data_IF_055217740477
#
_entry.id   IF_055217740477
#
_cell.length_a   1.000
_cell.length_b   1.000
_cell.length_c   1.000
_cell.angle_alpha   90.00
_cell.angle_beta   90.00
_cell.angle_gamma   90.00
#
_symmetry.space_group_name_H-M   'P 1'
#
loop_
_entity.id
_entity.type
_entity.pdbx_description
1 polymer ?
#
# COMPACT_ATOMS: atom_id res chain seq x y z
N UNK A 1 11.95 54.61 7.79
CA UNK A 1 12.25 53.16 8.51
C UNK A 1 11.60 52.54 8.45
N UNK A 2 10.45 51.54 7.73
CA UNK A 2 9.54 50.03 7.90
C UNK A 2 10.46 49.38 8.81
N UNK A 3 9.15 49.04 10.04
CA UNK A 3 9.78 48.13 10.73
C UNK A 3 9.62 46.87 10.29
N UNK A 4 9.93 45.83 9.62
CA UNK A 4 10.02 44.81 9.85
C UNK A 4 9.34 43.85 10.46
N UNK A 5 8.23 43.62 9.85
CA UNK A 5 7.47 42.13 10.92
C UNK A 5 8.23 41.01 10.62
N UNK A 6 8.94 40.40 11.93
CA UNK A 6 9.42 38.85 12.49
C UNK A 6 7.91 38.37 12.35
N UNK A 7 8.05 37.39 11.22
CA UNK A 7 7.38 36.41 10.96
C UNK A 7 6.99 35.29 11.94
N UNK A 8 5.64 35.38 12.30
CA UNK A 8 5.07 34.59 13.52
C UNK A 8 5.86 33.20 13.85
N UNK A 9 6.71 32.65 14.32
CA UNK A 9 6.80 30.99 14.28
C UNK A 9 5.44 30.68 14.70
N UNK A 10 4.77 29.73 13.40
CA UNK A 10 3.65 29.21 13.66
C UNK A 10 3.37 28.42 15.41
N UNK A 11 2.39 29.21 16.16
CA UNK A 11 2.16 28.66 16.87
C UNK A 11 1.44 27.58 17.11
N UNK A 12 1.93 26.17 17.38
CA UNK A 12 0.83 25.24 17.20
C UNK A 12 -0.43 25.43 17.73
N UNK A 13 -1.72 24.83 16.83
CA UNK A 13 -3.03 24.32 17.24
C UNK A 13 -3.08 24.19 18.61
N UNK A 14 -4.11 24.43 19.46
CA UNK A 14 -4.27 23.39 20.59
C UNK A 14 -4.80 22.28 20.53
N UNK A 15 -5.12 22.02 19.53
CA UNK A 15 -5.53 20.54 19.16
C UNK A 15 -3.95 19.48 18.59
N UNK A 16 -3.40 20.65 18.05
CA UNK A 16 -2.27 19.54 17.98
C UNK A 16 -0.95 19.77 19.10
N UNK A 17 -1.21 20.36 20.11
CA UNK A 17 -0.75 20.62 21.60
C UNK A 17 -0.89 19.81 21.94
N UNK A 18 -2.31 19.33 21.99
CA UNK A 18 -2.99 18.09 22.68
C UNK A 18 -2.40 16.72 22.56
N UNK A 19 -2.86 16.51 21.75
CA UNK A 19 -2.81 15.01 20.59
C UNK A 19 -0.94 14.56 21.05
N UNK A 20 -0.07 15.62 21.09
CA UNK A 20 1.25 15.73 21.26
C UNK A 20 1.52 15.26 22.47
N UNK A 21 0.90 15.65 24.01
CA UNK A 21 0.64 15.88 25.19
C UNK A 21 0.18 13.90 25.37
N UNK A 22 -1.09 13.73 24.92
CA UNK A 22 -1.53 12.85 24.91
C UNK A 22 -0.87 11.57 24.54
N UNK A 23 -0.14 11.22 22.94
CA UNK A 23 1.04 10.68 22.93
C UNK A 23 2.12 10.48 23.73
N UNK A 24 2.61 11.53 24.19
CA UNK A 24 3.94 11.71 25.10
C UNK A 24 3.54 10.99 26.15
N UNK A 25 2.54 10.79 27.18
CA UNK A 25 1.86 10.69 27.88
C UNK A 25 1.75 8.83 28.06
N UNK A 26 0.88 8.26 26.85
CA UNK A 26 0.90 7.31 26.17
C UNK A 26 2.09 6.11 26.11
N UNK A 27 3.29 6.65 25.40
CA UNK A 27 4.28 6.51 25.08
C UNK A 27 5.63 6.44 26.71
N UNK A 28 4.99 6.96 27.28
CA UNK A 28 6.08 6.78 28.24
C UNK A 28 4.91 6.22 29.81
N UNK A 29 3.65 5.24 29.27
CA UNK A 29 2.96 4.78 30.36
C UNK A 29 3.52 3.83 30.81
N UNK A 30 3.27 3.19 32.72
CA UNK A 30 4.28 1.85 32.57
C UNK A 30 3.38 0.65 32.81
N UNK A 31 1.92 0.63 32.25
CA UNK A 31 1.37 -0.58 32.18
C UNK A 31 0.16 -0.43 32.10
N UNK A 32 -0.87 -1.09 32.01
CA UNK A 32 -1.99 -1.48 30.59
C UNK A 32 -2.98 -0.78 31.36
N UNK A 33 -3.07 -1.09 32.69
CA UNK A 33 -4.20 0.56 33.06
C UNK A 33 -4.36 1.68 33.06
N UNK A 34 -2.82 2.18 32.72
CA UNK A 34 -2.19 3.49 32.33
C UNK A 34 -2.48 3.74 30.90
N UNK A 35 -1.84 2.93 30.34
CA UNK A 35 -1.86 2.85 28.48
C UNK A 35 -4.02 3.01 28.32
N UNK A 36 -4.73 2.10 28.94
CA UNK A 36 -6.14 2.15 28.89
C UNK A 36 -6.59 4.02 28.73
N UNK A 37 -5.96 4.21 30.03
CA UNK A 37 -6.55 5.73 30.53
C UNK A 37 -6.13 6.83 29.38
N UNK A 38 -4.52 6.91 29.01
CA UNK A 38 -4.24 7.34 27.53
C UNK A 38 -4.75 7.38 26.75
N UNK A 39 -4.43 6.02 26.11
CA UNK A 39 -5.60 5.63 25.40
C UNK A 39 -7.08 6.06 24.38
N UNK A 40 -7.95 5.80 26.14
CA UNK A 40 -9.34 6.65 26.15
C UNK A 40 -9.12 8.44 25.74
N UNK A 41 -8.44 9.44 25.90
CA UNK A 41 -8.12 9.99 25.73
C UNK A 41 -7.86 10.59 24.70
N UNK A 42 -6.50 10.10 23.95
CA UNK A 42 -6.15 10.41 22.77
C UNK A 42 -7.17 9.97 21.68
N UNK A 43 -7.92 8.77 21.60
CA UNK A 43 -9.01 8.15 20.99
C UNK A 43 -9.86 9.09 20.88
N UNK A 44 -10.38 9.69 21.90
CA UNK A 44 -11.64 10.76 22.33
C UNK A 44 -11.36 12.02 20.95
N UNK A 45 -9.99 12.37 21.55
CA UNK A 45 -9.19 14.07 20.69
C UNK A 45 -8.96 13.56 19.18
N UNK A 46 -8.48 12.62 18.98
CA UNK A 46 -8.38 11.93 17.57
C UNK A 46 -9.57 12.12 16.82
N UNK A 47 -10.87 11.16 17.20
CA UNK A 47 -12.29 11.17 16.75
C UNK A 47 -13.11 12.00 17.05
N UNK A 48 -12.59 13.64 17.56
CA UNK A 48 -13.15 14.86 17.36
C UNK A 48 -12.62 15.33 15.99
N UNK A 49 -10.93 15.13 15.97
CA UNK A 49 -10.56 15.83 14.89
C UNK A 49 -10.85 15.09 13.10
N UNK A 50 -10.80 13.63 13.38
CA UNK A 50 -11.29 13.35 12.37
C UNK A 50 -12.91 13.65 12.17
N UNK A 51 -13.55 13.55 12.78
CA UNK A 51 -14.68 14.36 12.56
C UNK A 51 -15.63 15.61 12.17
N UNK A 52 -14.07 16.32 12.24
CA UNK A 52 -14.46 17.63 12.06
C UNK A 52 -13.16 18.34 10.81
N UNK A 53 -12.83 16.84 10.28
CA UNK A 53 -12.06 17.15 8.79
C UNK A 53 -10.79 18.29 9.38
N UNK A 54 -9.88 18.13 10.32
CA UNK A 54 -9.14 18.62 11.21
C UNK A 54 -7.47 17.84 10.58
N UNK A 55 -7.51 17.81 9.56
CA UNK A 55 -6.35 16.94 8.93
C UNK A 55 -5.34 17.47 9.26
N UNK A 56 -4.99 18.98 9.21
CA UNK A 56 -4.01 19.84 9.35
C UNK A 56 -2.75 19.77 10.38
N UNK A 57 -4.25 19.24 11.86
CA UNK A 57 -3.68 19.40 12.92
C UNK A 57 -3.10 18.02 13.29
N UNK A 58 -3.41 17.28 12.95
CA UNK A 58 -3.25 15.47 13.10
C UNK A 58 -1.61 15.39 12.35
N UNK A 59 -1.50 15.96 10.85
CA UNK A 59 -0.58 16.13 10.18
C UNK A 59 0.97 16.99 11.00
N UNK A 60 0.22 17.62 11.58
CA UNK A 60 1.58 19.05 12.54
C UNK A 60 1.63 18.25 13.76
N UNK A 61 0.88 17.44 14.25
CA UNK A 61 1.22 16.71 15.49
C UNK A 61 2.06 15.90 15.29
N UNK A 62 1.78 14.77 14.18
CA UNK A 62 2.74 13.38 13.85
C UNK A 62 4.02 14.03 13.43
N UNK A 63 4.31 15.04 12.60
CA UNK A 63 5.68 15.84 11.82
C UNK A 63 6.69 15.95 13.13
N UNK A 64 5.77 16.97 13.68
CA UNK A 64 6.99 17.11 15.28
C UNK A 64 7.56 16.63 15.96
N UNK A 65 6.38 15.31 16.31
CA UNK A 65 6.71 13.95 17.63
C UNK A 65 7.90 13.40 16.33
N UNK A 66 7.36 13.23 15.40
CA UNK A 66 8.69 12.83 14.47
C UNK A 66 10.16 12.73 14.77
N UNK A 67 10.45 14.59 14.94
CA UNK A 67 10.96 15.06 14.81
C UNK A 67 11.87 14.78 16.69
N UNK A 68 10.75 14.90 17.55
CA UNK A 68 11.49 15.06 18.67
C UNK A 68 11.11 13.73 19.88
N UNK A 69 9.80 12.68 19.38
CA UNK A 69 10.50 12.01 20.08
C UNK A 69 9.38 10.95 19.44
N UNK A 70 10.47 10.13 19.16
CA UNK A 70 9.53 9.05 17.88
C UNK A 70 8.69 8.02 18.54
N UNK A 71 8.75 7.36 19.88
CA UNK A 71 7.72 6.65 20.37
C UNK A 71 6.86 7.00 20.96
N UNK A 72 6.35 8.05 20.75
CA UNK A 72 5.39 9.26 20.88
C UNK A 72 4.92 9.25 19.43
N UNK A 73 5.36 9.66 18.27
CA UNK A 73 4.83 9.72 17.27
C UNK A 73 4.23 8.19 16.75
N UNK A 74 4.44 6.83 17.24
CA UNK A 74 4.60 5.67 17.02
C UNK A 74 3.03 5.43 17.39
N UNK A 75 2.90 5.89 18.80
CA UNK A 75 1.78 6.06 19.77
C UNK A 75 0.48 6.59 18.72
N UNK A 76 1.21 7.80 18.25
CA UNK A 76 -0.18 8.65 17.84
C UNK A 76 -0.40 8.20 16.25
N UNK A 77 0.44 7.67 15.06
CA UNK A 77 0.26 7.55 14.32
C UNK A 77 -0.85 6.06 14.17
N UNK A 78 -0.09 5.13 15.06
CA UNK A 78 -0.90 3.48 15.58
C UNK A 78 -2.62 4.18 15.74
N UNK A 79 -2.72 5.41 16.78
CA UNK A 79 -4.05 5.61 17.02
C UNK A 79 -4.83 6.24 16.25
N UNK A 80 -3.93 7.17 15.50
CA UNK A 80 -4.94 7.54 14.44
C UNK A 80 -5.24 7.14 13.45
N UNK A 81 -4.79 6.29 12.62
CA UNK A 81 -4.83 5.46 11.33
C UNK A 81 -5.65 3.95 12.34
N UNK A 82 -5.94 3.53 13.54
CA UNK A 82 -6.93 3.15 14.10
C UNK A 82 -8.61 3.93 14.10
N UNK A 83 -8.30 4.93 14.83
CA UNK A 83 -9.59 5.93 15.12
C UNK A 83 -10.44 6.12 13.28
N UNK A 84 -8.87 6.12 12.15
CA UNK A 84 -9.85 6.38 10.72
C UNK A 84 -10.21 5.49 10.51
N UNK A 85 -9.96 3.86 10.67
CA UNK A 85 -10.23 2.86 9.73
C UNK A 85 -11.30 1.65 10.96
N UNK A 86 -11.55 2.77 12.30
CA UNK A 86 -12.88 1.74 13.07
C UNK A 86 -14.04 2.19 13.04
N UNK A 87 -14.88 2.12 13.88
CA UNK A 87 -15.86 2.62 14.47
C UNK A 87 -16.55 1.96 15.10
N UNK A 88 -17.70 2.10 15.96
CA UNK A 88 -18.82 1.92 16.65
C UNK A 88 -20.35 2.45 16.41
N UNK A 89 -21.11 1.04 15.88
CA UNK A 89 -22.46 1.71 14.89
C UNK A 89 -23.46 0.31 16.04
N UNK A 90 -25.10 1.18 16.72
CA UNK A 90 -25.41 0.66 17.06
C UNK A 90 -27.26 0.54 15.70
N UNK A 91 -27.00 -0.80 16.02
CA UNK A 91 -28.02 -1.37 14.99
C UNK A 91 -28.99 -2.42 15.21
N UNK A 92 -30.39 -2.10 15.42
CA UNK A 92 -31.46 -3.16 16.41
C UNK A 92 -30.85 -3.19 18.21
N UNK A 93 -30.83 -2.22 18.75
CA UNK A 93 -30.60 -2.91 19.95
C UNK A 93 -29.27 -3.43 20.15
N UNK A 94 -27.98 -3.62 19.34
CA UNK A 94 -27.30 -4.38 19.22
C UNK A 94 -25.77 -3.81 18.66
N UNK A 95 -24.69 -3.47 19.83
CA UNK A 95 -23.45 -2.37 19.42
C UNK A 95 -22.91 -3.35 18.31
N UNK A 96 -22.45 -3.01 17.20
CA UNK A 96 -21.04 -3.33 16.22
C UNK A 96 -19.50 -3.20 16.40
N UNK A 97 -19.03 -3.22 16.07
CA UNK A 97 -17.59 -2.83 15.91
C UNK A 97 -17.47 -2.56 14.28
N UNK A 98 -16.80 -1.61 13.84
CA UNK A 98 -17.06 -1.29 12.26
C UNK A 98 -15.27 -1.54 12.12
N UNK A 99 -14.66 -2.30 11.25
CA UNK A 99 -13.42 -2.29 10.23
C UNK A 99 -13.34 -1.77 8.83
N UNK A 100 -13.45 -0.98 8.47
CA UNK A 100 -12.56 -0.83 7.18
C UNK A 100 -11.42 -1.47 6.80
N UNK A 101 -11.41 -2.64 5.90
CA UNK A 101 -10.71 -3.45 5.01
C UNK A 101 -10.12 -3.05 3.71
N UNK A 102 -9.26 -3.79 3.56
CA UNK A 102 -8.38 -3.70 1.77
C UNK A 102 -8.12 -5.12 1.60
N UNK A 103 -8.51 -5.79 0.49
CA UNK A 103 -8.28 -6.86 0.09
C UNK A 103 -7.42 -6.45 -1.51
N UNK A 104 -5.69 -6.79 -1.02
CA UNK A 104 -5.04 -6.26 -2.47
C UNK A 104 -4.86 -7.54 -3.46
N UNK A 105 -4.46 -6.91 -4.69
CA UNK A 105 -4.70 -7.74 -5.69
C UNK A 105 -2.76 -7.87 -6.49
N UNK A 106 -1.90 -7.63 -6.06
CA UNK A 106 -0.47 -7.94 -7.06
C UNK A 106 -1.07 -8.26 -8.62
N UNK A 107 -0.94 -7.50 -9.41
CA UNK A 107 -1.04 -7.59 -11.09
C UNK A 107 0.26 -7.06 -11.72
N UNK A 108 0.68 -7.50 -12.96
CA UNK A 108 1.34 -7.09 -13.87
C UNK A 108 0.26 -6.90 -14.80
N UNK A 109 1.25 -6.21 -16.09
CA UNK A 109 0.73 -6.31 -17.32
C UNK A 109 1.48 -5.55 -18.55
N UNK A 110 1.63 -5.88 -19.74
CA UNK A 110 1.77 -5.07 -21.09
C UNK A 110 1.11 -4.02 -21.40
N UNK A 111 0.11 -4.34 -21.10
CA UNK A 111 -0.84 -3.18 -21.07
C UNK A 111 -1.26 -2.30 -19.80
N UNK A 112 -2.42 -1.21 -19.48
CA UNK A 112 -2.88 -0.37 -18.28
C UNK A 112 -2.93 -1.79 -17.45
N UNK A 113 -3.08 -1.73 -16.69
CA UNK A 113 -3.87 -2.49 -15.07
C UNK A 113 -5.28 -1.85 -15.24
N UNK A 114 -6.26 -2.62 -15.28
CA UNK A 114 -7.66 -1.98 -14.88
C UNK A 114 -7.86 -1.40 -13.46
N UNK A 115 -8.86 -0.32 -13.74
CA UNK A 115 -9.39 0.15 -12.06
C UNK A 115 -10.70 0.61 -12.56
N UNK A 116 -11.52 0.14 -12.25
CA UNK A 116 -12.96 -0.27 -12.61
C UNK A 116 -14.03 -0.69 -11.99
N UNK A 117 -15.38 0.05 -12.08
CA UNK A 117 -16.31 -0.20 -11.17
C UNK A 117 -16.89 -2.00 -11.77
N UNK A 118 -17.14 -2.29 -10.29
CA UNK A 118 -17.40 -4.20 -10.60
C UNK A 118 -18.83 -4.14 -10.62
N UNK A 119 -18.74 -5.15 -11.63
CA UNK A 119 -20.42 -5.97 -12.03
C UNK A 119 -21.09 -6.41 -10.53
N UNK A 120 -21.89 -6.25 -10.56
CA UNK A 120 -23.18 -6.52 -9.47
C UNK A 120 -23.24 -8.19 -8.85
N UNK A 121 -22.87 -8.51 -10.20
CA UNK A 121 -22.78 -10.22 -10.02
C UNK A 121 -21.46 -10.66 -9.28
N UNK A 122 -20.35 -9.68 -10.03
CA UNK A 122 -18.79 -9.66 -9.04
C UNK A 122 -18.95 -9.63 -7.90
N UNK A 123 -19.61 -8.26 -7.81
CA UNK A 123 -19.74 -7.98 -6.48
C UNK A 123 -20.01 -8.74 -5.15
N UNK A 124 -21.49 -9.30 -5.84
CA UNK A 124 -22.15 -10.21 -4.17
C UNK A 124 -20.97 -11.59 -4.30
N UNK A 125 -20.75 -11.84 -5.53
CA UNK A 125 -20.02 -13.44 -5.86
C UNK A 125 -18.42 -12.92 -4.86
N UNK A 126 -17.40 -12.04 -4.46
CA UNK A 126 -16.86 -11.87 -3.75
C UNK A 126 -17.02 -11.52 -2.45
N UNK A 127 -17.66 -10.96 -2.49
CA UNK A 127 -18.48 -10.79 -1.03
C UNK A 127 -18.59 -11.99 0.13
N UNK A 128 -19.45 -12.66 -0.87
CA UNK A 128 -19.81 -13.97 -0.68
C UNK A 128 -18.28 -15.15 -0.28
N UNK A 129 -17.39 -14.86 -0.95
CA UNK A 129 -15.95 -15.56 -0.77
C UNK A 129 -15.33 -14.71 0.41
N UNK A 130 -15.32 -13.30 0.64
CA UNK A 130 -14.91 -12.76 1.14
C UNK A 130 -15.44 -13.30 2.73
N UNK A 131 -16.49 -13.31 2.86
CA UNK A 131 -17.53 -13.79 4.04
C UNK A 131 -17.17 -15.13 4.47
N UNK A 132 -16.86 -15.98 3.26
CA UNK A 132 -17.17 -17.73 3.78
C UNK A 132 -15.31 -17.88 4.06
N UNK A 133 -14.29 -17.14 3.73
CA UNK A 133 -13.05 -17.48 3.89
C UNK A 133 -12.11 -16.85 4.67
N UNK A 134 -12.08 -15.39 4.72
CA UNK A 134 -11.39 -14.30 5.57
C UNK A 134 -11.97 -13.73 6.66
N UNK A 135 -13.76 -13.52 6.96
CA UNK A 135 -14.07 -13.01 8.15
C UNK A 135 -14.59 -14.19 9.07
N UNK A 136 -14.89 -14.07 9.91
CA UNK A 136 -15.71 -14.46 11.17
C UNK A 136 -16.78 -14.55 10.83
N UNK A 137 -17.57 -15.82 11.73
CA UNK A 137 -18.64 -16.17 10.96
C UNK A 137 -20.22 -15.66 11.66
N UNK A 138 -19.77 -14.53 12.49
CA UNK A 138 -20.69 -13.49 12.76
C UNK A 138 -20.52 -11.89 11.98
N UNK A 139 -19.77 -12.11 11.10
CA UNK A 139 -19.24 -10.75 10.63
C UNK A 139 -20.11 -10.47 9.14
N UNK A 140 -20.74 -9.31 9.39
CA UNK A 140 -21.40 -8.60 7.97
C UNK A 140 -20.50 -8.32 7.16
N UNK A 141 -20.41 -7.88 5.97
CA UNK A 141 -19.28 -7.11 4.88
C UNK A 141 -20.53 -6.04 4.07
N UNK A 142 -19.57 -5.44 3.52
CA UNK A 142 -20.25 -4.87 2.29
C UNK A 142 -19.22 -4.17 1.66
N UNK A 143 -19.09 -3.52 0.30
CA UNK A 143 -18.08 -3.54 -0.21
C UNK A 143 -18.09 -1.81 -1.03
N UNK A 144 -16.85 -1.69 -1.37
CA UNK A 144 -16.96 -0.49 -2.60
C UNK A 144 -17.07 -1.44 -3.91
N UNK A 145 -17.90 -0.72 -4.88
CA UNK A 145 -18.49 -1.51 -5.95
C UNK A 145 -17.63 -0.96 -7.43
N UNK A 146 -16.39 -0.92 -6.70
CA UNK A 146 -15.10 -0.72 -7.67
C UNK A 146 -13.69 -1.14 -6.94
N UNK A 147 -12.55 -1.61 -8.49
CA UNK A 147 -11.04 -1.84 -8.10
C UNK A 147 -10.39 -0.98 -8.40
N UNK A 148 -10.34 -0.36 -6.81
CA UNK A 148 -9.01 0.75 -6.76
C UNK A 148 -7.87 0.50 -7.58
N UNK A 149 -7.11 1.62 -8.21
CA UNK A 149 -5.89 1.52 -8.02
C UNK A 149 -4.97 2.42 -6.76
N UNK A 150 -3.69 2.41 -6.16
CA UNK A 150 -3.22 3.15 -5.53
C UNK A 150 -3.98 4.34 -5.52
N UNK A 151 -3.35 5.30 -6.62
CA UNK A 151 -3.81 6.78 -6.77
C UNK A 151 -5.41 7.29 -6.05
N UNK A 152 -5.81 6.04 -6.13
CA UNK A 152 -7.90 6.21 -6.79
C UNK A 152 -8.31 5.87 -4.48
N UNK A 153 -7.34 5.35 -3.82
CA UNK A 153 -7.60 5.15 -2.17
C UNK A 153 -7.49 6.80 -1.80
N UNK A 154 -8.51 6.74 -0.43
CA UNK A 154 -8.09 7.89 0.29
C UNK A 154 -6.97 8.35 0.66
N UNK A 155 -7.17 9.84 0.48
CA UNK A 155 -5.70 10.24 0.83
C UNK A 155 -4.98 11.06 1.59
N UNK A 156 -6.08 10.60 3.07
CA UNK A 156 -5.82 11.46 4.03
C UNK A 156 -6.57 10.67 5.50
N UNK A 157 -6.35 11.06 6.37
CA UNK A 157 -7.35 9.99 7.67
C UNK A 157 -8.33 10.51 8.17
N UNK A 158 -8.77 11.90 7.74
CA UNK A 158 -9.94 11.89 7.41
C UNK A 158 -11.37 11.36 6.44
N UNK A 159 -10.51 11.74 4.98
CA UNK A 159 -10.98 10.59 3.90
C UNK A 159 -11.49 9.53 3.80
N UNK A 160 -10.29 8.93 4.53
CA UNK A 160 -10.20 6.90 5.33
C UNK A 160 -11.37 7.10 6.48
N UNK A 161 -11.71 8.09 7.44
CA UNK A 161 -12.65 7.85 8.29
C UNK A 161 -14.21 8.02 7.62
N UNK A 162 -14.20 9.51 6.61
CA UNK A 162 -15.63 8.99 6.37
C UNK A 162 -15.40 8.00 5.29
N UNK A 163 -15.01 6.98 4.74
CA UNK A 163 -14.99 6.31 3.66
C UNK A 163 -16.07 4.86 5.30
N UNK A 164 -15.04 4.33 6.15
CA UNK A 164 -15.37 3.74 6.92
C UNK A 164 -16.62 4.30 7.71
N UNK A 165 -17.13 5.54 8.08
CA UNK A 165 -18.45 5.38 8.10
C UNK A 165 -19.30 4.99 7.29
N UNK A 166 -19.11 5.45 5.77
CA UNK A 166 -20.34 5.13 5.15
C UNK A 166 -20.15 3.72 4.26
N UNK A 167 -19.33 3.02 4.42
CA UNK A 167 -19.25 1.67 4.19
C UNK A 167 -19.57 0.52 5.60
N UNK A 168 -19.56 1.59 6.88
CA UNK A 168 -19.84 0.69 8.26
C UNK A 168 -21.50 0.85 8.05
N UNK A 169 -22.00 2.22 7.64
CA UNK A 169 -23.56 1.84 7.43
C UNK A 169 -24.29 1.08 6.15
N UNK A 170 -23.70 1.02 5.21
CA UNK A 170 -23.86 0.41 4.21
C UNK A 170 -23.89 -1.14 4.43
N UNK A 171 -22.90 -1.42 5.00
CA UNK A 171 -22.71 -3.05 5.98
C UNK A 171 -23.86 -3.36 6.70
N UNK A 172 -24.37 -2.33 7.76
CA UNK A 172 -24.95 -2.63 8.17
C UNK A 172 -27.11 -2.88 7.86
N UNK A 173 -26.52 -1.61 6.93
CA UNK A 173 -28.19 -2.19 5.72
C UNK A 173 -28.16 -3.05 4.79
N UNK A 174 -27.40 -3.73 4.63
CA UNK A 174 -27.02 -4.78 4.29
C UNK A 174 -26.88 -4.09 2.45
N UNK A 175 -26.18 -3.24 2.36
CA UNK A 175 -25.79 -2.36 0.64
C UNK A 175 -24.58 -2.45 0.72
N UNK A 176 -24.46 -2.25 -0.73
CA UNK A 176 -22.89 -1.91 -1.43
C UNK A 176 -22.83 -0.41 -1.22
N UNK A 177 -21.18 0.22 -1.25
CA UNK A 177 -21.44 1.79 -1.52
C UNK A 177 -20.95 1.73 -3.08
N UNK A 178 -21.99 2.99 -3.71
CA UNK A 178 -21.26 2.88 -5.12
C UNK A 178 -20.34 4.09 -5.08
N UNK A 179 -19.30 4.15 -5.82
CA UNK A 179 -18.07 4.69 -5.75
C UNK A 179 -18.30 5.60 -6.73
N UNK A 180 -18.58 7.34 -6.93
CA UNK A 180 -18.17 7.98 -7.96
C UNK A 180 -17.33 8.24 -8.47
N UNK A 181 -17.28 8.03 -9.94
CA UNK A 181 -15.94 7.62 -10.96
C UNK A 181 -15.64 9.16 -11.28
N UNK A 182 -16.50 10.26 -11.17
CA UNK A 182 -16.04 11.80 -11.68
C UNK A 182 -14.90 12.21 -10.63
N UNK A 183 -14.11 12.37 -11.52
CA UNK A 183 -12.46 13.20 -11.38
C UNK A 183 -11.87 12.63 -10.74
N UNK A 184 -11.91 11.10 -10.16
CA UNK A 184 -10.64 10.09 -9.62
C UNK A 184 -9.46 10.19 -10.58
N UNK A 185 -8.55 10.00 -10.04
CA UNK A 185 -7.40 10.54 -10.30
C UNK A 185 -7.07 9.51 -11.67
N UNK A 186 -6.46 10.00 -12.82
CA UNK A 186 -5.83 8.77 -13.80
C UNK A 186 -4.75 8.14 -13.03
N UNK A 187 -4.87 6.81 -13.35
CA UNK A 187 -4.26 5.44 -13.01
C UNK A 187 -2.79 5.32 -13.71
N UNK A 188 -1.41 5.68 -13.49
CA UNK A 188 -0.44 5.69 -13.97
C UNK A 188 -0.01 4.57 -14.35
N UNK A 189 0.63 4.42 -15.43
CA UNK A 189 0.99 2.69 -16.52
C UNK A 189 2.09 2.33 -15.89
N UNK A 190 1.95 2.06 -14.50
CA UNK A 190 3.16 0.55 -14.29
C UNK A 190 3.08 -0.80 -15.09
N UNK A 191 4.20 -1.24 -15.37
CA UNK A 191 4.39 -2.48 -15.25
C UNK A 191 3.25 -3.51 -14.57
N UNK A 192 3.84 -3.27 -13.03
CA UNK A 192 3.26 -4.14 -11.92
C UNK A 192 2.64 -3.04 -11.23
N UNK A 193 1.84 -3.19 -10.65
CA UNK A 193 1.03 -2.49 -9.88
C UNK A 193 0.02 -3.21 -8.74
N UNK A 194 -0.82 -2.50 -7.82
CA UNK A 194 -1.69 -3.34 -6.98
C UNK A 194 -2.83 -2.57 -6.94
N UNK A 195 -3.98 -3.88 -6.93
CA UNK A 195 -5.42 -3.32 -6.95
C UNK A 195 -5.92 -3.39 -6.04
N UNK A 196 -7.26 -2.74 -5.11
CA UNK A 196 -7.71 -3.04 -4.32
C UNK A 196 -9.12 -3.05 -4.23
N UNK A 197 -9.97 -4.12 -3.68
CA UNK A 197 -10.59 -4.12 -3.11
C UNK A 197 -11.23 -3.85 -1.65
N UNK A 198 -12.32 -2.73 -1.46
CA UNK A 198 -12.17 -1.90 -0.24
C UNK A 198 -13.61 -2.16 0.43
N UNK A 199 -13.94 -2.17 1.45
CA UNK A 199 -14.95 -2.60 2.35
C UNK A 199 -14.68 -2.35 3.25
N UNK A 200 -15.94 -2.68 4.63
CA UNK A 200 -16.21 -2.69 5.40
C UNK A 200 -17.31 -3.73 6.39
N UNK A 201 -16.25 -4.41 7.32
CA UNK A 201 -16.78 -5.34 8.21
C UNK A 201 -17.55 -4.72 9.13
N UNK A 202 -18.90 -5.58 10.28
CA UNK A 202 -19.55 -5.38 10.70
C UNK A 202 -19.76 -6.45 11.52
N UNK A 203 -18.93 -6.21 13.00
CA UNK A 203 -19.16 -7.36 13.75
C UNK A 203 -19.92 -7.26 14.95
N UNK A 204 -20.15 -7.92 15.65
CA UNK A 204 -21.34 -7.93 17.06
C UNK A 204 -20.44 -7.54 18.25
N UNK A 205 -20.37 -6.65 18.57
CA UNK A 205 -18.79 -6.56 20.03
C UNK A 205 -18.32 -7.44 20.86
N UNK A 206 -17.27 -7.73 20.50
CA UNK A 206 -16.49 -8.82 20.99
C UNK A 206 -16.30 -10.46 20.19
N UNK A 207 -16.60 -10.25 18.92
CA UNK A 207 -16.84 -11.48 18.53
C UNK A 207 -15.73 -11.45 17.40
N UNK A 208 -15.20 -12.74 16.95
CA UNK A 208 -14.07 -13.02 15.75
C UNK A 208 -14.16 -11.89 14.65
N UNK A 209 -13.11 -11.14 14.31
CA UNK A 209 -13.56 -10.03 12.88
C UNK A 209 -12.98 -10.86 11.60
N UNK A 210 -12.08 -11.63 12.02
CA UNK A 210 -11.32 -12.87 10.90
C UNK A 210 -11.25 -14.13 10.90
N UNK A 211 -11.20 -14.80 9.87
CA UNK A 211 -11.22 -16.38 10.42
C UNK A 211 -9.94 -16.78 11.13
N UNK A 212 -8.89 -16.42 11.34
CA UNK A 212 -8.26 -16.99 12.53
C UNK A 212 -7.92 -16.28 13.14
N UNK A 213 -8.77 -15.39 13.69
CA UNK A 213 -9.31 -14.94 15.17
C UNK A 213 -10.06 -16.13 15.91
N UNK A 214 -11.12 -17.13 15.03
CA UNK A 214 -11.39 -18.07 15.60
C UNK A 214 -10.88 -19.10 15.97
N UNK A 215 -11.23 -20.36 16.89
CA UNK A 215 -10.60 -21.22 17.68
C UNK A 215 -9.60 -22.38 16.90
N UNK A 216 -10.60 -22.69 15.73
CA UNK A 216 -10.22 -23.50 14.55
C UNK A 216 -9.86 -22.95 13.41
N UNK A 217 -9.32 -21.33 13.11
CA UNK A 217 -9.21 -20.27 12.13
C UNK A 217 -7.64 -20.70 11.66
N UNK A 218 -6.89 -20.42 10.79
CA UNK A 218 -5.63 -20.22 10.09
C UNK A 218 -5.53 -19.31 8.96
N UNK A 219 -4.63 -18.88 9.39
CA UNK A 219 -4.40 -17.62 7.95
C UNK A 219 -3.73 -17.64 6.31
N UNK A 220 -3.28 -19.66 6.41
CA UNK A 220 -2.67 -20.19 5.30
C UNK A 220 -3.91 -20.37 5.04
N UNK A 221 -4.49 -21.26 5.31
CA UNK A 221 -5.73 -21.80 5.26
C UNK A 221 -6.73 -21.13 4.94
N UNK A 222 -7.28 -19.72 5.64
CA UNK A 222 -7.93 -18.62 4.82
C UNK A 222 -7.59 -17.88 3.75
N UNK A 223 -6.11 -17.57 3.54
CA UNK A 223 -5.74 -17.46 2.30
C UNK A 223 -5.73 -18.19 0.97
N UNK A 224 -5.70 -19.80 1.32
CA UNK A 224 -5.30 -21.04 0.28
C UNK A 224 -6.99 -20.41 0.01
N UNK A 225 -8.11 -20.78 0.87
CA UNK A 225 -9.81 -21.09 -0.09
C UNK A 225 -10.15 -19.90 -0.34
N UNK A 226 -9.29 -18.71 0.00
CA UNK A 226 -9.64 -17.51 -0.65
C UNK A 226 -8.89 -17.33 -1.94
N UNK A 227 -7.59 -17.63 -2.37
CA UNK A 227 -7.54 -17.96 -3.59
C UNK A 227 -8.06 -18.62 -4.22
N UNK A 228 -8.62 -19.82 -4.03
CA UNK A 228 -8.89 -21.18 -4.40
C UNK A 228 -10.92 -20.44 -5.24
N UNK A 229 -11.48 -19.64 -4.50
CA UNK A 229 -12.63 -19.86 -4.70
C UNK A 229 -13.31 -17.87 -4.74
N UNK A 230 -12.36 -17.08 -4.61
CA UNK A 230 -12.29 -15.80 -4.58
C UNK A 230 -12.14 -15.08 -5.84
N UNK A 231 -10.75 -15.84 -6.45
CA UNK A 231 -9.86 -15.94 -7.90
C UNK A 231 -11.05 -16.22 -8.67
N UNK A 232 -11.77 -16.65 -9.36
CA UNK A 232 -12.59 -16.80 -10.39
C UNK A 232 -13.19 -15.65 -10.41
N UNK A 233 -13.92 -15.03 -9.88
CA UNK A 233 -14.67 -13.42 -9.65
C UNK A 233 -13.77 -12.48 -9.70
N UNK A 234 -12.55 -12.65 -9.67
CA UNK A 234 -11.24 -11.43 -10.02
C UNK A 234 -10.88 -11.86 -11.56
N UNK A 235 -10.67 -12.68 -11.89
CA UNK A 235 -10.10 -13.18 -13.09
C UNK A 235 -11.33 -12.26 -14.19
N UNK A 236 -12.29 -11.98 -14.99
CA UNK A 236 -12.77 -11.15 -15.59
C UNK A 236 -12.58 -9.48 -15.82
N UNK A 237 -12.14 -8.89 -14.42
CA UNK A 237 -12.03 -7.61 -14.11
C UNK A 237 -10.57 -7.91 -14.76
N UNK A 238 -9.28 -8.91 -14.31
CA UNK A 238 -7.90 -9.01 -14.64
C UNK A 238 -7.28 -9.22 -16.22
N UNK A 239 -8.52 -9.30 -17.01
CA UNK A 239 -7.95 -10.07 -18.44
C UNK A 239 -7.21 -9.48 -18.83
N UNK A 240 -5.57 -10.31 -19.25
CA UNK A 240 -4.66 -9.82 -19.77
C UNK A 240 -3.83 -9.52 -18.88
N UNK A 241 -3.62 -9.61 -17.60
CA UNK A 241 -2.51 -8.94 -16.64
C UNK A 241 -2.06 -10.96 -15.67
N UNK A 242 -1.41 -11.02 -15.80
CA UNK A 242 -0.52 -11.77 -14.52
C UNK A 242 -1.41 -11.11 -13.12
N UNK A 243 -1.85 -12.13 -12.02
CA UNK A 243 -1.62 -11.79 -10.66
C UNK A 243 -2.27 -12.36 -9.39
N UNK A 244 -1.63 -11.82 -8.62
CA UNK A 244 -2.19 -12.24 -7.28
C UNK A 244 -3.21 -11.65 -6.51
N UNK A 245 -3.83 -12.57 -5.67
CA UNK A 245 -4.59 -12.29 -4.50
C UNK A 245 -4.08 -11.80 -3.39
N UNK A 246 -4.15 -11.04 -2.70
CA UNK A 246 -3.45 -11.27 -0.95
C UNK A 246 -4.81 -11.53 -0.52
N UNK A 247 -4.58 -11.62 1.25
CA UNK A 247 -4.87 -12.07 2.02
C UNK A 247 -6.02 -10.81 2.44
N UNK A 248 -7.22 -10.56 2.96
CA UNK A 248 -7.99 -9.15 3.52
C UNK A 248 -7.24 -8.94 4.84
N UNK A 249 -7.13 -7.78 5.39
CA UNK A 249 -6.57 -7.14 6.28
C UNK A 249 -7.45 -5.99 6.74
N UNK A 250 -7.33 -5.12 8.04
CA UNK A 250 -7.37 -4.06 8.32
C UNK A 250 -6.59 -2.96 7.25
N UNK A 251 -7.32 -1.89 7.15
CA UNK A 251 -6.93 -1.20 5.80
C UNK A 251 -5.62 -0.57 5.88
N UNK A 252 -5.29 -0.17 6.71
CA UNK A 252 -3.59 0.72 6.68
C UNK A 252 -2.60 -0.91 7.42
N UNK A 253 -3.20 -1.80 7.77
CA UNK A 253 -1.89 -2.84 7.25
C UNK A 253 -1.89 -3.67 5.91
N UNK A 254 -3.08 -3.62 4.84
CA UNK A 254 -3.11 -4.46 4.06
C UNK A 254 -2.53 -3.42 2.94
N UNK A 255 -2.43 -2.10 2.99
CA UNK A 255 -1.38 -1.56 2.30
C UNK A 255 -0.21 -1.48 2.54
N UNK A 256 0.26 -1.72 3.89
CA UNK A 256 1.58 -1.36 4.22
C UNK A 256 1.92 -2.98 3.55
N UNK A 257 1.02 -4.65 4.12
CA UNK A 257 1.65 -5.55 3.57
C UNK A 257 1.47 -5.46 1.86
N UNK A 258 1.26 -4.82 1.22
CA UNK A 258 0.67 -5.34 -0.04
C UNK A 258 2.14 -4.05 -0.74
N UNK A 259 2.44 -3.12 0.35
CA UNK A 259 3.42 -2.29 -0.33
C UNK A 259 4.92 -3.35 0.05
N UNK A 260 4.66 -3.90 0.89
CA UNK A 260 6.25 -5.07 1.09
C UNK A 260 5.85 -6.06 0.06
N UNK A 261 4.86 -6.86 0.04
CA UNK A 261 4.56 -7.85 -1.41
C UNK A 261 4.80 -7.59 -2.60
N UNK A 262 4.50 -6.05 -2.95
CA UNK A 262 4.81 -5.59 -4.35
C UNK A 262 6.23 -5.75 -4.84
N UNK A 263 7.50 -5.44 -4.06
CA UNK A 263 8.75 -5.31 -4.05
C UNK A 263 9.01 -6.82 -4.61
N UNK A 264 9.31 -7.78 -4.15
CA UNK A 264 9.39 -9.37 -5.06
C UNK A 264 8.62 -9.60 -6.25
N UNK A 265 7.39 -8.89 -6.12
CA UNK A 265 6.32 -9.00 -7.21
C UNK A 265 6.66 -8.42 -8.90
N UNK A 266 7.61 -7.31 -8.50
CA UNK A 266 7.64 -6.30 -9.26
C UNK A 266 8.87 -6.92 -10.12
N UNK A 267 9.95 -6.75 -9.50
CA UNK A 267 11.66 -8.08 -9.58
C UNK A 267 11.08 -9.20 -10.61
N UNK A 268 9.69 -9.75 -9.97
CA UNK A 268 9.03 -11.02 -10.62
C UNK A 268 8.99 -10.88 -12.38
N UNK A 269 7.82 -9.84 -12.27
CA UNK A 269 7.37 -9.07 -13.62
C UNK A 269 7.83 -8.98 -14.12
N UNK A 270 9.30 -7.81 -13.11
CA UNK A 270 10.22 -7.62 -14.79
C UNK A 270 11.09 -7.95 -15.62
N UNK A 271 11.49 -9.36 -14.70
CA UNK A 271 12.18 -10.57 -15.51
C UNK A 271 10.96 -11.41 -16.31
N UNK A 272 9.96 -11.54 -16.39
CA UNK A 272 8.77 -12.37 -17.41
C UNK A 272 8.94 -11.60 -17.64
N UNK A 273 8.28 -10.35 -18.32
CA UNK A 273 8.56 -8.91 -19.31
C UNK A 273 9.48 -8.89 -19.86
N UNK A 274 10.80 -8.60 -19.38
CA UNK A 274 11.70 -9.31 -20.89
C UNK A 274 11.91 -10.19 -21.15
N UNK A 275 11.98 -11.60 -20.85
CA UNK A 275 11.50 -12.73 -21.45
C UNK A 275 10.26 -12.79 -22.62
N UNK A 276 8.83 -12.14 -22.17
CA UNK A 276 8.24 -12.30 -23.42
C UNK A 276 8.14 -11.12 -24.45
N UNK A 277 8.61 -10.35 -23.61
CA UNK A 277 9.02 -9.05 -24.87
C UNK A 277 9.96 -9.31 -25.99
N UNK A 278 11.25 -9.65 -25.44
CA UNK A 278 12.88 -9.70 -26.18
C UNK A 278 13.52 -11.03 -26.02
N UNK A 279 12.31 -12.43 -25.67
CA UNK A 279 12.69 -13.65 -25.39
C UNK A 279 14.29 -13.78 -24.78
N UNK A 280 14.55 -12.57 -23.86
CA UNK A 280 15.55 -12.67 -23.00
C UNK A 280 15.70 -13.69 -21.77
N UNK A 281 16.22 -15.22 -21.72
CA UNK A 281 15.91 -16.28 -21.09
C UNK A 281 16.56 -15.34 -19.94
N UNK A 282 15.94 -15.87 -18.47
CA UNK A 282 16.48 -15.60 -17.03
C UNK A 282 18.02 -15.94 -17.07
N UNK A 283 18.27 -16.52 -17.35
CA UNK A 283 19.85 -16.92 -17.19
C UNK A 283 20.75 -16.23 -17.97
N UNK A 284 20.14 -15.67 -19.31
CA UNK A 284 20.79 -14.76 -19.99
C UNK A 284 20.31 -13.48 -19.74
N UNK A 285 19.79 -12.66 -18.48
CA UNK A 285 19.68 -11.80 -17.98
C UNK A 285 20.91 -11.58 -16.92
N UNK A 286 21.71 -10.24 -16.64
CA UNK A 286 22.57 -9.33 -15.75
C UNK A 286 21.03 -8.75 -15.04
N UNK A 287 21.34 -8.62 -13.64
CA UNK A 287 21.17 -7.85 -12.58
C UNK A 287 22.03 -7.05 -12.34
N UNK A 288 21.94 -5.82 -12.10
CA UNK A 288 22.50 -4.68 -11.26
C UNK A 288 21.99 -3.97 -9.96
N UNK A 289 22.53 -4.43 -8.82
CA UNK A 289 22.11 -3.80 -7.69
C UNK A 289 22.72 -2.70 -7.09
N UNK A 290 21.91 -1.53 -6.82
CA UNK A 290 22.87 -0.45 -6.36
C UNK A 290 21.94 0.34 -4.64
N UNK A 291 22.39 0.82 -4.14
CA UNK A 291 21.60 1.29 -3.06
C UNK A 291 21.77 2.66 -3.34
N UNK A 292 20.60 3.63 -3.43
CA UNK A 292 20.62 4.80 -3.53
C UNK A 292 19.77 5.72 -2.27
N UNK A 293 20.40 6.93 -2.05
CA UNK A 293 20.84 7.83 -0.64
C UNK A 293 20.44 9.09 -0.97
N UNK A 294 19.19 9.79 -0.39
CA UNK A 294 19.11 10.89 0.11
C UNK A 294 20.08 11.66 1.04
N UNK A 295 19.28 11.74 2.08
CA UNK A 295 19.87 11.86 3.45
C UNK A 295 20.44 10.82 4.24
N UNK A 296 19.70 9.86 3.88
CA UNK A 296 19.96 8.31 4.22
C UNK A 296 19.92 7.46 3.31
N UNK A 297 19.96 6.06 3.25
CA UNK A 297 19.76 5.06 2.48
C UNK A 297 18.10 4.87 2.56
N UNK A 298 17.46 5.14 1.05
CA UNK A 298 15.94 5.51 0.73
C UNK A 298 15.30 4.18 0.37
N UNK A 299 16.69 3.05 -0.86
CA UNK A 299 15.94 2.54 -1.70
C UNK A 299 17.20 2.14 -2.65
N UNK A 300 16.91 0.63 -3.13
CA UNK A 300 17.80 -0.02 -3.47
C UNK A 300 17.47 0.11 -5.49
N UNK A 301 17.93 0.23 -6.37
CA UNK A 301 17.85 0.52 -7.63
C UNK A 301 18.37 -0.83 -8.50
N UNK A 302 17.47 -1.57 -8.98
CA UNK A 302 17.77 -2.50 -9.95
C UNK A 302 17.76 -2.58 -11.27
N UNK A 303 18.96 -1.98 -12.11
CA UNK A 303 18.75 -2.69 -13.33
C UNK A 303 19.16 -3.55 -14.04
N UNK A 304 18.26 -3.64 -14.97
CA UNK A 304 18.24 -5.52 -15.78
C UNK A 304 18.98 -4.97 -17.05
N UNK A 305 19.61 -5.72 -17.76
CA UNK A 305 19.78 -6.03 -19.14
C UNK A 305 20.50 -7.30 -19.79
N UNK A 306 21.08 -7.59 -20.88
CA UNK A 306 21.64 -8.97 -21.22
C UNK A 306 22.94 -9.13 -20.86
N UNK A 307 23.11 -10.30 -20.06
CA UNK A 307 24.57 -10.33 -19.27
C UNK A 307 25.61 -10.23 -20.46
N UNK A 308 25.28 -9.84 -21.36
CA UNK A 308 26.85 -9.79 -22.73
C UNK A 308 27.03 -8.59 -23.64
N UNK A 309 25.58 -7.60 -23.02
CA UNK A 309 26.07 -5.84 -23.74
C UNK A 309 25.78 -5.00 -22.19
N UNK A 310 26.27 -3.98 -22.33
CA UNK A 310 26.35 -2.97 -21.28
C UNK A 310 24.57 -2.16 -21.31
N UNK A 311 23.80 -2.55 -22.10
CA UNK A 311 22.76 -1.97 -21.97
C UNK A 311 21.52 -2.56 -20.79
N UNK A 312 21.10 -1.55 -20.13
CA UNK A 312 19.99 -1.35 -19.19
C UNK A 312 18.45 -1.41 -20.15
N UNK A 313 17.74 -2.24 -20.08
CA UNK A 313 16.54 -2.13 -21.09
C UNK A 313 15.65 -2.15 -19.93
N UNK A 314 15.26 -2.40 -18.60
CA UNK A 314 14.27 -2.48 -17.76
C UNK A 314 14.96 -2.08 -16.24
N UNK A 315 14.55 -1.07 -15.42
CA UNK A 315 14.71 -1.36 -14.01
C UNK A 315 13.89 -1.13 -12.97
N UNK A 316 14.00 -1.84 -11.87
CA UNK A 316 12.99 -1.96 -10.68
C UNK A 316 13.55 -0.40 -9.43
N UNK A 317 12.67 0.13 -8.38
CA UNK A 317 12.82 0.29 -7.72
C UNK A 317 12.49 -0.30 -6.43
N UNK A 318 13.72 -1.22 -5.59
CA UNK A 318 13.04 -1.26 -4.31
C UNK A 318 13.38 -0.56 -3.03
N UNK A 319 12.15 0.32 -2.70
CA UNK A 319 12.30 1.04 -1.30
C UNK A 319 12.34 0.36 -0.42
N UNK A 320 13.06 0.93 0.67
CA UNK A 320 12.83 0.74 1.96
C UNK A 320 11.89 1.43 2.80
N UNK A 321 10.82 0.40 3.52
CA UNK A 321 9.89 0.62 3.95
C UNK A 321 9.69 0.67 5.64
N UNK A 322 8.91 1.62 6.09
CA UNK A 322 8.88 1.85 7.38
C UNK A 322 10.04 2.14 7.71
N UNK A 323 10.60 0.99 9.17
CA UNK A 323 11.54 1.02 9.98
C UNK A 323 12.71 0.59 9.19
N UNK A 324 12.46 0.12 7.98
CA UNK A 324 13.49 -0.26 7.34
C UNK A 324 14.82 0.28 6.93
N UNK A 325 16.02 0.09 7.01
CA UNK A 325 17.40 1.34 7.23
C UNK A 325 18.48 0.33 6.28
N UNK A 326 19.38 0.77 6.13
CA UNK A 326 21.25 -0.03 5.55
C UNK A 326 21.22 -1.40 6.10
N UNK A 327 20.82 -1.12 7.32
CA UNK A 327 21.11 -2.31 8.17
C UNK A 327 20.32 -3.55 8.06
N UNK A 328 19.16 -3.46 7.20
CA UNK A 328 17.91 -4.30 6.91
C UNK A 328 18.59 -5.16 5.71
N UNK A 329 18.33 -6.46 5.94
CA UNK A 329 18.85 -7.36 4.72
C UNK A 329 18.14 -7.67 3.62
N UNK A 330 17.82 -5.93 2.77
CA UNK A 330 16.90 -6.12 1.75
C UNK A 330 18.02 -6.43 0.45
N UNK A 331 19.04 -6.64 0.33
CA UNK A 331 19.85 -6.82 -0.66
C UNK A 331 19.59 -8.25 -0.51
N UNK A 332 19.94 -9.39 0.40
CA UNK A 332 19.57 -10.72 0.59
C UNK A 332 18.35 -11.20 -0.31
N UNK A 333 16.92 -10.19 -0.12
CA UNK A 333 15.82 -10.42 -0.58
C UNK A 333 15.82 -10.23 -1.90
N UNK A 334 16.47 -9.30 -2.45
CA UNK A 334 16.38 -8.74 -3.88
C UNK A 334 17.21 -9.96 -4.43
N UNK A 335 18.34 -10.19 -3.99
CA UNK A 335 18.97 -11.73 -4.18
C UNK A 335 18.27 -12.87 -4.31
N UNK A 336 17.23 -13.33 -3.55
CA UNK A 336 16.91 -14.64 -3.19
C UNK A 336 15.79 -14.49 -4.40
N UNK A 337 14.94 -13.40 -4.83
CA UNK A 337 13.95 -13.33 -5.57
C UNK A 337 14.78 -13.28 -6.90
N UNK A 338 15.89 -13.01 -7.63
CA UNK A 338 16.88 -12.78 -8.89
C UNK A 338 16.85 -14.37 -9.57
N UNK A 339 17.04 -15.05 -7.94
CA UNK A 339 17.70 -16.49 -7.87
C UNK A 339 16.67 -17.44 -7.96
N UNK A 340 15.43 -16.86 -7.41
CA UNK A 340 14.30 -17.72 -7.61
C UNK A 340 13.96 -17.60 -8.92
N UNK A 341 13.68 -16.50 -9.72
CA UNK A 341 13.23 -16.14 -10.96
C UNK A 341 14.52 -17.08 -12.54
N UNK A 342 15.58 -17.67 -11.62
CA UNK A 342 16.69 -17.99 -12.46
C UNK A 342 17.32 -17.00 -13.11
N UNK A 343 17.83 -15.87 -12.80
CA UNK A 343 18.68 -15.11 -13.02
C UNK A 343 20.07 -15.06 -12.05
N UNK A 344 21.17 -15.52 -13.01
CA UNK A 344 22.24 -16.19 -12.70
C UNK A 344 23.22 -14.81 -12.62
N UNK A 345 23.48 -13.90 -13.24
CA UNK A 345 24.62 -12.93 -13.25
C UNK A 345 23.86 -11.98 -12.47
N UNK A 346 24.15 -11.52 -10.82
CA UNK A 346 23.60 -10.36 -10.29
C UNK A 346 24.67 -10.16 -9.68
N UNK A 347 25.19 -8.81 -9.94
CA UNK A 347 26.15 -7.56 -9.67
C UNK A 347 25.73 -6.80 -8.26
N UNK A 348 26.31 -7.20 -7.47
CA UNK A 348 25.82 -5.96 -6.30
C UNK A 348 26.80 -4.54 -6.12
N UNK A 349 26.65 -3.66 -5.78
CA UNK A 349 27.40 -2.04 -5.71
C UNK A 349 27.25 -2.38 -4.75
N UNK A 350 28.20 -1.33 -4.30
CA UNK A 350 28.04 -0.65 -2.60
C UNK A 350 28.69 0.40 -2.58
N UNK A 351 28.96 1.32 -3.91
CA UNK A 351 28.64 2.43 -3.96
C UNK A 351 27.42 3.18 -3.64
N UNK A 352 27.42 4.76 -2.99
CA UNK A 352 26.32 5.53 -2.62
C UNK A 352 26.48 5.96 -4.01
N UNK A 353 24.49 5.91 -4.19
CA UNK A 353 24.24 6.63 -5.73
C UNK A 353 23.22 7.56 -4.78
N UNK A 354 23.11 8.68 -5.78
CA UNK A 354 22.53 9.82 -6.08
C UNK A 354 21.27 9.01 -6.26
N UNK A 355 19.94 10.02 -5.73
CA UNK A 355 18.53 9.87 -6.17
C UNK A 355 18.20 10.73 -7.31
N UNK A 356 18.87 9.94 -8.48
CA UNK A 356 18.58 10.78 -9.89
C UNK A 356 17.17 10.17 -10.54
N UNK A 357 16.93 10.84 -11.60
CA UNK A 357 16.05 11.00 -12.61
C UNK A 357 15.89 11.36 -13.93
N UNK A 358 15.47 10.77 -14.97
CA UNK A 358 16.03 11.71 -16.15
C UNK A 358 15.37 12.65 -16.14
N UNK A 359 16.03 13.77 -16.91
CA UNK A 359 15.17 15.31 -17.22
C UNK A 359 13.96 15.05 -18.26
N UNK A 360 13.81 14.42 -19.23
CA UNK A 360 12.73 14.40 -20.04
C UNK A 360 11.91 13.66 -19.45
N UNK A 361 11.55 12.59 -19.35
CA UNK A 361 10.63 11.79 -18.98
C UNK A 361 10.45 11.59 -17.29
N UNK A 362 11.00 11.90 -16.21
CA UNK A 362 11.08 11.76 -15.04
C UNK A 362 11.27 10.73 -14.35
N UNK A 363 11.28 9.26 -14.99
CA UNK A 363 11.93 8.25 -14.53
C UNK A 363 13.51 7.95 -13.35
N UNK A 364 13.37 6.99 -13.07
CA UNK A 364 15.14 6.90 -12.18
C UNK A 364 15.95 7.00 -12.83
N UNK A 365 16.55 6.98 -13.12
CA UNK A 365 18.15 6.16 -13.55
C UNK A 365 18.31 4.95 -12.28
N UNK A 366 18.78 4.01 -13.58
CA UNK A 366 19.09 2.58 -13.05
C UNK A 366 20.87 2.33 -13.15
N UNK A 367 21.60 1.63 -11.92
CA UNK A 367 22.71 1.26 -12.02
C UNK A 367 23.36 -0.05 -13.11
N UNK A 368 24.16 0.72 -13.89
CA UNK A 368 24.64 -0.76 -14.74
C UNK A 368 26.09 -1.05 -14.30
N UNK A 369 26.58 -1.95 -15.18
CA UNK A 369 28.24 -2.48 -14.71
C UNK A 369 29.17 -1.67 -14.43
N UNK A 370 28.65 -0.81 -15.05
CA UNK A 370 30.38 0.13 -14.96
C UNK A 370 29.96 0.92 -13.71
N UNK A 371 28.81 0.85 -12.94
CA UNK A 371 28.70 1.64 -11.52
C UNK A 371 28.72 2.94 -11.93
N UNK A 372 27.69 3.31 -13.31
CA UNK A 372 26.70 4.64 -13.35
C UNK A 372 25.47 4.14 -13.49
N UNK A 373 24.76 5.43 -13.21
CA UNK A 373 23.15 5.37 -13.20
C UNK A 373 22.49 6.12 -14.47
N UNK A 374 22.14 5.16 -15.77
CA UNK A 374 21.75 5.13 -16.68
C UNK A 374 20.03 4.74 -16.50
N UNK A 375 19.59 5.64 -17.97
CA UNK A 375 17.88 5.50 -18.56
C UNK A 375 17.68 4.45 -18.82
N UNK A 376 16.61 3.56 -18.30
CA UNK A 376 16.42 2.40 -18.89
C UNK A 376 15.63 2.47 -19.94
N UNK A 377 16.51 1.61 -21.19
CA UNK A 377 15.67 2.05 -22.47
C UNK A 377 15.55 0.96 -23.26
N UNK A 378 14.51 0.47 -23.55
CA UNK A 378 14.01 -0.75 -24.38
C UNK A 378 14.72 -0.91 -25.54
N UNK A 379 15.23 -2.06 -26.04
CA UNK A 379 15.48 -2.22 -27.54
C UNK A 379 14.56 -1.39 -28.59
N UNK A 380 14.85 -1.05 -29.54
CA UNK A 380 13.45 -0.56 -30.75
C UNK A 380 13.34 -1.87 -31.40
N UNK A 381 12.27 -2.33 -31.55
CA UNK A 381 11.41 -3.33 -31.92
C UNK A 381 11.91 -3.34 -33.34
N UNK A 382 12.19 -4.31 -33.97
CA UNK A 382 12.62 -4.18 -35.36
C UNK A 382 11.21 -5.03 -35.55
N UNK A 383 10.04 -3.80 -36.10
CA UNK A 383 8.74 -4.10 -36.41
C UNK A 383 7.75 -2.97 -36.15
N UNK A 384 7.50 -1.84 -35.60
CA UNK A 384 6.65 -1.10 -35.61
C UNK A 384 7.08 0.11 -36.35
N UNK A 385 6.44 -0.14 -37.95
CA UNK A 385 6.52 0.39 -38.97
C UNK A 385 5.06 1.80 -38.39
N UNK A 386 6.01 3.13 -38.31
CA UNK A 386 4.96 4.19 -37.78
C UNK A 386 3.90 4.10 -38.88
N UNK A 387 2.43 3.55 -38.15
CA UNK A 387 1.24 3.73 -38.60
C UNK A 387 0.81 5.07 -37.64
N UNK A 388 2.21 6.32 -38.56
CA UNK A 388 1.29 7.83 -38.45
C UNK A 388 0.26 7.64 -39.63
N UNK A 389 -1.59 7.28 -39.66
CA UNK A 389 -2.25 7.57 -40.15
C UNK A 389 -3.71 8.62 -39.41
N UNK A 390 -4.03 9.65 -39.59
CA UNK A 390 -5.31 9.87 -39.88
C UNK A 390 -5.94 10.11 -38.40
#
# INVERSE_FOLDING_TARGET
MKRTRFGSRDRLSRDAAELQRLATGLSESGGKLEDSYWEAQLAETVDSLLKNGAEDDINTALDRLFEANPRAHDELADMVESRAETGQLEFKGIDFDIQLFAAPVLAWSRFSIPACSLPKATLEALKVQLGAHVFGGDVRIALADFLFSPDQLPRSFCDTWQLTRTLGHATLAGEHVTVDTQGMAETNRFLSDVRYLVGAIAVPRGKALFRWNEKDGNKEAALKEWIKQGSPNLEPLLTGCAWQPLLADAYHAACRNADRLSRPYSLKASVAFLQTMLGLMPADIRAVVGPCYDRRMEEYRVGLGPKDKDDTYHGIVWPLLGAEDEATDAAGEIEAVLRECGVKDVLFLDHHFPMEFCDDCGAPLFPNREAELVHAEMPEQAGESSQALH
#
